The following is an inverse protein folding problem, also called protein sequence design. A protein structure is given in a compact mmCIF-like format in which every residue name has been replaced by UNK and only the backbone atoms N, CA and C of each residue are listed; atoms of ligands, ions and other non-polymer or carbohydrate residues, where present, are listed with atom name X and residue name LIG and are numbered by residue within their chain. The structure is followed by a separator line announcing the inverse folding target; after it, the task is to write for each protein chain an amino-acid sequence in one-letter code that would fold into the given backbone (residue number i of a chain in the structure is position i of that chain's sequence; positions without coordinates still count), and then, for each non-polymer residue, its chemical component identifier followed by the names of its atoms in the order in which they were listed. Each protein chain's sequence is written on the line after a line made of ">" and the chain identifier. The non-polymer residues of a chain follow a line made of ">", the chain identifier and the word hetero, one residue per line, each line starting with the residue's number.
data_IF_533346406308
#
_entry.id   IF_533346406308
#
_cell.length_a   1.000
_cell.length_b   1.000
_cell.length_c   1.000
_cell.angle_alpha   90.00
_cell.angle_beta   90.00
_cell.angle_gamma   90.00
#
_symmetry.space_group_name_H-M   'P 1'
#
loop_
_entity.id
_entity.type
_entity.pdbx_description
1 polymer ?
#
# COMPACT_ATOMS: atom_id res chain seq x y z
N UNK A 1 -0.98 -26.11 5.63
CA UNK A 1 -1.65 -25.04 5.81
C UNK A 1 -0.27 -23.60 5.29
N UNK A 2 -0.54 -22.42 4.83
CA UNK A 2 0.43 -21.11 4.56
C UNK A 2 0.24 -20.74 5.29
N UNK A 3 1.13 -20.31 6.24
CA UNK A 3 1.36 -18.82 6.87
C UNK A 3 1.00 -18.03 6.42
N UNK A 4 0.10 -16.92 7.03
CA UNK A 4 -0.25 -15.51 6.12
C UNK A 4 0.13 -14.18 7.15
N UNK A 5 0.36 -13.52 6.29
CA UNK A 5 1.22 -12.41 7.87
C UNK A 5 0.78 -11.13 7.01
N UNK A 6 0.49 -9.76 8.13
CA UNK A 6 0.33 -8.82 7.73
C UNK A 6 1.54 -8.33 7.88
N UNK A 7 1.87 -7.06 7.28
CA UNK A 7 3.34 -6.34 8.03
C UNK A 7 2.71 -5.05 8.56
N UNK A 8 3.32 -3.96 9.75
CA UNK A 8 2.94 -2.49 9.89
C UNK A 8 3.53 -1.56 8.89
N UNK A 9 3.51 -0.57 9.13
CA UNK A 9 4.05 0.74 8.52
C UNK A 9 5.76 0.66 8.64
N UNK A 10 6.13 0.71 10.21
CA UNK A 10 7.63 0.37 9.86
C UNK A 10 8.34 -0.49 8.65
N UNK A 11 7.87 -1.42 8.63
CA UNK A 11 8.54 -2.70 7.65
C UNK A 11 8.30 -1.90 6.61
N UNK A 12 6.72 -1.30 5.83
CA UNK A 12 6.58 -1.01 4.40
C UNK A 12 7.53 0.18 4.29
N UNK A 13 7.60 1.51 5.45
CA UNK A 13 8.92 2.47 4.77
C UNK A 13 10.09 1.84 4.77
N UNK A 14 10.52 0.82 5.57
CA UNK A 14 11.67 0.36 5.52
C UNK A 14 12.39 -0.21 4.36
N UNK A 15 11.24 -0.92 3.66
CA UNK A 15 11.56 -1.02 2.35
C UNK A 15 11.27 -0.74 1.05
N UNK A 16 10.61 0.49 1.48
CA UNK A 16 10.60 1.11 0.60
C UNK A 16 11.70 2.99 0.31
N UNK A 17 12.04 2.76 1.59
CA UNK A 17 13.36 3.95 1.53
C UNK A 17 14.58 3.30 1.45
N UNK A 18 14.95 2.06 1.90
CA UNK A 18 16.15 1.24 2.18
C UNK A 18 16.36 1.68 3.40
N UNK A 19 16.17 2.41 4.13
CA UNK A 19 16.95 3.50 5.29
C UNK A 19 16.90 2.80 6.70
N UNK A 20 17.51 2.44 7.81
CA UNK A 20 19.02 2.51 7.50
C UNK A 20 19.23 0.99 6.67
N UNK A 21 20.18 1.50 6.25
CA UNK A 21 21.19 0.36 4.93
C UNK A 21 20.84 -1.68 5.50
N UNK A 22 21.47 -1.01 6.82
CA UNK A 22 21.31 -2.74 7.79
C UNK A 22 20.51 -3.01 7.66
N UNK A 23 19.30 -2.07 8.39
CA UNK A 23 17.97 -2.96 8.83
C UNK A 23 17.32 -3.02 7.50
N UNK A 24 17.31 -2.21 6.56
CA UNK A 24 16.60 -2.79 5.18
C UNK A 24 16.99 -4.04 4.76
N UNK A 25 18.25 -4.26 4.43
CA UNK A 25 18.91 -5.61 4.30
C UNK A 25 18.50 -6.61 5.30
N UNK A 26 18.66 -6.75 6.55
CA UNK A 26 18.10 -7.78 7.38
C UNK A 26 16.18 -7.61 6.93
N UNK A 27 15.38 -6.76 6.89
CA UNK A 27 13.92 -7.13 6.43
C UNK A 27 14.11 -7.52 5.27
N UNK A 28 14.93 -7.39 4.25
CA UNK A 28 14.55 -8.04 2.98
C UNK A 28 15.22 -9.71 3.23
N UNK A 29 15.91 -9.98 3.54
CA UNK A 29 16.68 -11.21 4.33
C UNK A 29 15.64 -12.14 5.12
N UNK A 30 15.14 -11.39 6.20
CA UNK A 30 13.88 -12.01 6.64
C UNK A 30 12.25 -12.61 6.29
N UNK A 31 12.28 -11.58 5.73
CA UNK A 31 10.85 -11.78 4.53
C UNK A 31 11.28 -12.62 3.25
N UNK A 32 12.65 -12.47 2.87
CA UNK A 32 12.83 -13.81 1.55
C UNK A 32 12.66 -14.77 2.27
N UNK A 33 13.24 -14.91 3.81
CA UNK A 33 13.02 -16.37 4.61
C UNK A 33 11.66 -17.08 4.65
N UNK A 34 10.85 -16.21 4.72
CA UNK A 34 9.59 -16.54 4.96
C UNK A 34 8.71 -16.54 3.81
N UNK A 35 8.83 -16.19 2.89
CA UNK A 35 8.00 -16.11 1.79
C UNK A 35 8.51 -17.63 0.95
N UNK A 36 9.78 -17.92 0.69
CA UNK A 36 10.53 -19.04 -0.33
C UNK A 36 11.31 -20.37 0.43
N UNK A 37 11.54 -20.22 2.13
CA UNK A 37 11.92 -20.84 2.80
C UNK A 37 10.44 -21.75 3.56
N UNK A 38 9.48 -20.80 4.26
CA UNK A 38 7.83 -21.71 4.79
C UNK A 38 7.10 -21.09 3.89
N UNK A 39 7.40 -20.77 2.32
CA UNK A 39 6.04 -20.35 1.63
C UNK A 39 4.91 -19.78 2.38
N UNK A 40 5.52 -18.62 2.97
CA UNK A 40 4.25 -17.81 3.65
C UNK A 40 3.82 -16.75 2.74
N UNK A 41 2.52 -15.85 3.37
CA UNK A 41 2.35 -14.93 2.14
C UNK A 41 2.25 -13.94 3.42
N UNK A 42 2.59 -12.58 2.35
CA UNK A 42 3.07 -11.57 3.45
C UNK A 42 1.99 -10.07 2.53
N UNK A 43 1.58 -9.52 3.59
CA UNK A 43 0.41 -8.92 2.95
C UNK A 43 0.74 -7.10 3.65
N UNK A 44 0.73 -6.00 2.98
CA UNK A 44 0.28 -4.98 3.37
C UNK A 44 -0.75 -5.01 3.61
N UNK A 45 -2.09 -4.20 4.18
CA UNK A 45 -3.14 -3.32 4.14
C UNK A 45 -3.09 -2.23 3.78
N UNK A 46 -4.69 -1.47 3.37
CA UNK A 46 -4.81 -0.49 2.71
C UNK A 46 -4.38 1.02 4.03
N UNK A 47 -4.38 0.81 5.29
CA UNK A 47 -4.50 1.42 6.34
C UNK A 47 -2.86 1.88 6.74
N UNK A 48 -2.06 0.70 6.51
CA UNK A 48 -0.76 0.72 6.07
C UNK A 48 0.20 1.46 4.86
N UNK A 49 -0.56 1.06 3.82
CA UNK A 49 0.03 1.75 3.00
C UNK A 49 -0.42 3.32 2.82
N UNK A 50 -1.17 3.67 3.34
CA UNK A 50 -1.82 4.73 3.48
C UNK A 50 -0.82 5.67 4.53
N UNK A 51 -0.70 5.06 5.45
CA UNK A 51 0.38 5.57 7.07
C UNK A 51 1.49 5.50 6.18
N UNK A 52 2.47 4.89 5.80
CA UNK A 52 3.73 5.05 4.41
C UNK A 52 3.68 5.67 3.68
N UNK A 53 2.77 5.99 3.08
CA UNK A 53 2.37 7.33 1.75
C UNK A 53 3.01 8.63 2.86
N UNK A 54 2.28 8.76 3.47
CA UNK A 54 1.94 9.93 4.80
C UNK A 54 3.38 9.89 5.41
N UNK A 55 4.43 8.91 6.01
CA UNK A 55 5.41 9.13 6.40
C UNK A 55 6.55 9.52 5.14
N UNK A 56 6.68 8.92 4.40
CA UNK A 56 7.02 9.17 3.04
C UNK A 56 7.09 10.88 2.58
N UNK A 57 6.31 10.91 2.54
CA UNK A 57 6.11 12.28 2.53
C UNK A 57 6.61 13.78 3.36
N UNK A 58 5.98 13.16 4.50
CA UNK A 58 6.54 14.23 5.63
C UNK A 58 7.51 14.39 6.44
N UNK A 59 7.74 12.59 7.25
CA UNK A 59 8.99 12.80 7.44
C UNK A 59 10.73 12.59 6.37
N UNK A 60 10.73 11.76 5.31
CA UNK A 60 11.58 11.94 4.34
C UNK A 60 11.65 12.58 3.22
N UNK A 61 10.26 13.76 3.35
CA UNK A 61 10.34 14.49 1.69
C UNK A 61 10.39 14.29 0.88
N UNK A 62 9.56 12.99 0.54
CA UNK A 62 9.20 12.41 -0.78
C UNK A 62 8.09 12.87 -1.64
N UNK A 63 8.41 13.25 -2.91
CA UNK A 63 7.20 13.85 -3.41
C UNK A 63 6.15 13.04 -3.38
N UNK A 64 5.00 13.29 -4.11
CA UNK A 64 4.02 12.29 -3.94
C UNK A 64 4.46 11.48 -4.85
N UNK A 65 4.19 11.77 -5.79
CA UNK A 65 4.48 11.04 -7.68
C UNK A 65 5.58 9.92 -6.89
N UNK A 66 6.82 10.22 -6.70
CA UNK A 66 7.73 9.85 -6.11
C UNK A 66 7.24 8.43 -5.07
N UNK A 67 6.45 8.96 -3.86
CA UNK A 67 6.24 8.18 -2.93
C UNK A 67 5.19 7.07 -3.50
N UNK A 68 4.51 7.50 -4.45
CA UNK A 68 3.43 6.45 -4.36
C UNK A 68 4.23 5.04 -5.83
N UNK A 69 4.75 5.46 -6.41
CA UNK A 69 5.56 5.11 -7.20
C UNK A 69 6.70 3.90 -6.55
N UNK A 70 7.24 4.57 -5.49
CA UNK A 70 8.21 3.73 -4.32
C UNK A 70 7.36 2.42 -3.65
N UNK A 71 6.16 2.79 -3.45
CA UNK A 71 5.15 1.79 -2.66
C UNK A 71 4.66 0.94 -3.49
N UNK A 72 4.23 1.07 -5.14
CA UNK A 72 3.97 -0.02 -6.17
C UNK A 72 5.47 -0.56 -6.30
N UNK A 73 5.93 -0.25 -6.25
CA UNK A 73 7.86 -1.06 -6.73
C UNK A 73 7.54 -2.15 -5.49
N UNK A 74 6.96 -1.47 -4.36
CA UNK A 74 7.57 -3.04 -2.92
C UNK A 74 6.64 -4.12 -3.23
N UNK A 75 5.14 -3.47 -3.41
CA UNK A 75 4.11 -4.46 -3.32
C UNK A 75 4.11 -5.08 -4.83
N UNK A 76 4.73 -4.83 -5.38
CA UNK A 76 4.73 -5.20 -7.34
C UNK A 76 5.70 -6.35 -7.19
N UNK A 77 6.44 -6.40 -5.79
CA UNK A 77 7.80 -7.16 -5.93
C UNK A 77 7.89 -8.93 -5.39
N UNK A 78 6.34 -9.46 -5.44
CA UNK A 78 6.91 -10.78 -5.14
C UNK A 78 6.77 -11.07 -3.08
N UNK A 79 7.59 -10.07 -2.50
CA UNK A 79 7.49 -9.92 -1.28
C UNK A 79 6.59 -9.65 -0.23
N UNK A 80 6.07 -8.57 -0.62
CA UNK A 80 4.89 -7.96 0.04
C UNK A 80 3.82 -7.57 -0.87
N UNK A 81 2.73 -8.25 -0.35
CA UNK A 81 1.56 -7.97 -1.56
C UNK A 81 0.42 -7.17 -0.99
N UNK A 82 -0.66 -6.13 -1.30
CA UNK A 82 -1.24 -5.63 -1.16
C UNK A 82 -2.26 -6.39 -0.37
N UNK A 83 -3.24 -6.06 0.71
CA UNK A 83 -4.09 -7.45 1.12
C UNK A 83 -5.25 -7.43 0.34
N UNK A 84 -5.68 -6.13 -0.43
CA UNK A 84 -6.81 -6.34 -1.08
C UNK A 84 -6.75 -6.50 -2.79
N UNK A 85 -5.46 -6.92 -2.82
CA UNK A 85 -5.34 -7.86 -4.30
C UNK A 85 -4.45 -6.27 -4.95
N UNK A 86 -4.19 -7.30 -6.89
CA UNK A 86 -3.31 -6.20 -6.84
C UNK A 86 -4.14 -4.88 -7.77
N UNK A 87 -5.45 -4.96 -7.64
CA UNK A 87 -6.30 -3.61 -7.88
C UNK A 87 -5.20 -2.43 -7.45
N UNK A 88 -4.59 -2.90 -6.04
CA UNK A 88 -4.39 -1.65 -5.30
C UNK A 88 -3.15 -0.93 -6.00
N UNK A 89 -2.59 -1.76 -6.75
CA UNK A 89 -1.11 -1.15 -7.64
C UNK A 89 -1.79 -0.10 -8.83
N UNK A 90 -3.00 -0.44 -9.13
CA UNK A 90 -3.67 0.58 -10.21
C UNK A 90 -3.92 1.97 -9.10
N UNK A 91 -4.30 1.64 -8.19
CA UNK A 91 -5.28 2.89 -7.58
C UNK A 91 -3.34 3.89 -7.17
N UNK A 92 -2.56 2.91 -6.60
CA UNK A 92 -1.00 3.57 -6.02
C UNK A 92 -0.34 4.36 -7.52
N UNK A 93 -0.72 4.09 -9.13
CA UNK A 93 -0.20 4.92 -10.17
C UNK A 93 -1.39 5.52 -11.07
N UNK A 94 -2.44 5.42 -10.41
CA UNK A 94 -3.41 6.28 -11.24
C UNK A 94 -2.97 7.22 -10.89
N UNK A 95 -3.40 8.53 -11.72
CA UNK A 95 -2.93 10.20 -11.98
C UNK A 95 -4.69 10.73 -12.00
N UNK A 96 -4.35 12.08 -11.47
CA UNK A 96 -5.39 12.91 -11.77
C UNK A 96 -6.65 12.64 -10.54
N UNK A 97 -7.66 12.79 -10.78
CA UNK A 97 -8.05 13.29 -9.78
C UNK A 97 -8.65 13.11 -8.28
N UNK A 98 -8.88 11.95 -7.24
CA UNK A 98 -8.84 12.54 -6.29
C UNK A 98 -7.65 11.93 -5.39
N UNK A 99 -6.73 12.30 -3.99
CA UNK A 99 -5.32 11.44 -3.62
C UNK A 99 -5.40 10.33 -4.03
N UNK A 100 -4.29 9.72 -3.25
CA UNK A 100 -4.26 8.14 -3.01
C UNK A 100 -5.43 8.08 -1.64
N UNK A 101 -5.13 8.70 -0.38
CA UNK A 101 -6.07 8.32 0.58
C UNK A 101 -7.16 7.98 0.11
N UNK A 102 -8.09 8.93 -0.19
CA UNK A 102 -9.34 8.85 -1.07
C UNK A 102 -9.52 7.59 -1.57
N UNK A 103 -8.48 7.13 -2.44
CA UNK A 103 -8.75 6.08 -3.69
C UNK A 103 -8.20 4.60 -2.41
N UNK A 104 -7.73 4.48 -1.67
CA UNK A 104 -7.54 3.18 -1.06
C UNK A 104 -8.66 3.10 0.15
N UNK A 105 -9.41 4.56 0.97
CA UNK A 105 -10.81 3.83 1.35
C UNK A 105 -11.95 3.63 0.80
N UNK A 106 -12.23 4.11 -0.64
CA UNK A 106 -12.53 3.46 -1.80
C UNK A 106 -12.71 2.22 -1.62
N UNK A 107 -11.36 1.83 -2.34
CA UNK A 107 -10.82 0.40 -2.48
C UNK A 107 -11.28 -0.15 -1.52
N UNK A 108 -11.02 -0.24 -0.26
CA UNK A 108 -11.46 -0.87 1.07
C UNK A 108 -12.78 -1.33 1.18
N UNK A 109 -13.89 -0.18 0.70
CA UNK A 109 -15.21 -0.17 0.59
C UNK A 109 -16.02 -1.43 -0.43
N UNK A 110 -14.73 -1.20 -1.55
CA UNK A 110 -15.72 -2.24 -2.91
C UNK A 110 -14.82 -3.28 -2.04
N UNK A 111 -13.81 -3.63 -1.46
CA UNK A 111 -13.61 -5.35 -1.55
C UNK A 111 -14.13 -5.92 -0.39
N UNK A 112 -15.10 -4.83 0.80
CA UNK A 112 -16.54 -5.07 1.82
C UNK A 112 -17.62 -5.60 1.03
N UNK A 113 -17.40 -5.29 -0.38
CA UNK A 113 -18.96 -5.10 -0.74
C UNK A 113 -19.58 -4.01 -0.75
N UNK A 114 -19.31 -2.94 -0.26
CA UNK A 114 -20.08 -1.34 -0.16
C UNK A 114 -19.63 -0.57 -1.15
N UNK A 115 -20.57 0.47 -1.45
CA UNK A 115 -20.55 1.27 -2.50
C UNK A 115 -20.04 2.69 -1.51
N UNK A 116 -19.36 3.67 -1.44
CA UNK A 116 -18.86 4.93 -1.14
C UNK A 116 -19.67 5.90 -0.77
N UNK A 117 -19.77 6.58 -0.04
CA UNK A 117 -20.63 8.24 -0.03
C UNK A 117 -19.54 8.92 0.66
N UNK A 118 -19.56 9.96 0.44
CA UNK A 118 -18.44 10.99 0.01
C UNK A 118 -19.11 12.53 0.24
N UNK A 119 -18.79 13.22 0.41
CA UNK A 119 -18.53 15.35 0.31
C UNK A 119 -17.67 15.43 -0.65
N UNK A 120 -17.01 14.59 -1.28
CA UNK A 120 -16.21 15.42 -1.88
C UNK A 120 -16.39 14.59 -3.52
N UNK A 121 -16.11 15.78 -4.11
CA UNK A 121 -16.82 15.35 -6.07
C UNK A 121 -15.61 14.86 -6.33
N UNK A 122 -14.62 14.70 -6.09
CA UNK A 122 -13.60 13.66 -6.69
C UNK A 122 -13.58 12.86 -6.31
N UNK A 123 -13.61 12.36 -5.07
CA UNK A 123 -13.63 11.08 -4.81
C UNK A 123 -15.03 10.46 -5.55
N UNK A 124 -16.35 11.04 -5.17
CA UNK A 124 -17.47 10.62 -5.79
C UNK A 124 -17.43 10.12 -7.44
N UNK A 125 -16.40 10.62 -7.85
CA UNK A 125 -15.98 10.07 -9.41
C UNK A 125 -15.26 8.78 -9.39
N UNK A 126 -15.05 8.09 -8.19
CA UNK A 126 -14.42 6.71 -7.97
C UNK A 126 -15.17 5.69 -8.24
N UNK A 127 -15.14 4.46 -9.14
CA UNK A 127 -16.43 3.46 -9.54
C UNK A 127 -16.81 3.24 -7.61
N UNK A 128 -18.17 2.44 -8.05
CA UNK A 128 -18.97 2.97 -6.73
C UNK A 128 -19.13 3.96 -5.54
N UNK A 129 -18.52 4.94 -6.01
CA UNK A 129 -18.94 6.40 -5.30
C UNK A 129 -19.78 7.23 -5.29
N UNK A 130 -20.55 8.01 -4.35
CA UNK A 130 -21.18 9.01 -5.23
C UNK A 130 -21.40 9.92 -3.95
N UNK A 131 -21.90 11.13 -4.48
CA UNK A 131 -22.04 12.30 -3.20
C UNK A 131 -23.22 12.03 -2.57
N UNK A 132 -23.10 12.44 -1.18
CA UNK A 132 -24.30 12.13 -0.32
C UNK A 132 -25.16 13.38 -0.51
#
# INVERSE_FOLDING_TARGET
>A
MTARFGIDTSILVRLATGDPEEGFAECVRKLTALVELDHADVFASNQVIGEAYVVLQHHYGVAKADARAALASVLGSGLVAPLNGAGVLDELQARGGCGLLDRLIADDYRAAGLGTLTLDRKMAALPQARRL
#
